data_IF_251025886936
#
_entry.id   IF_251025886936
#
_cell.length_a   1.000
_cell.length_b   1.000
_cell.length_c   1.000
_cell.angle_alpha   90.00
_cell.angle_beta   90.00
_cell.angle_gamma   90.00
#
_symmetry.space_group_name_H-M   'P 1'
#
loop_
_entity.id
_entity.type
_entity.pdbx_description
1 polymer ?
#
# COMPACT_ATOMS: atom_id res chain seq x y z
N UNK A 1 33.62 17.14 52.65
CA UNK A 1 33.00 16.69 51.23
C UNK A 1 31.84 17.40 51.31
N UNK A 2 31.35 18.39 50.28
CA UNK A 2 30.07 17.54 49.07
C UNK A 2 29.48 16.85 50.07
N UNK A 3 27.45 17.01 49.41
CA UNK A 3 27.25 17.48 48.62
C UNK A 3 25.94 18.53 48.82
N UNK A 4 25.74 19.70 47.80
CA UNK A 4 25.05 20.47 47.67
C UNK A 4 24.04 19.59 46.88
N UNK A 5 22.78 19.81 47.35
CA UNK A 5 21.24 19.82 46.52
C UNK A 5 20.98 21.02 45.29
N UNK A 6 21.10 20.58 44.36
CA UNK A 6 21.21 21.46 43.24
C UNK A 6 19.73 21.13 42.64
N UNK A 7 18.68 22.18 42.09
CA UNK A 7 17.73 22.25 41.52
C UNK A 7 18.36 22.12 39.72
N UNK A 8 17.42 20.79 39.43
CA UNK A 8 17.32 21.42 37.59
C UNK A 8 15.77 21.07 37.22
N UNK A 9 15.89 21.59 35.72
CA UNK A 9 14.75 21.77 35.50
C UNK A 9 13.49 21.25 34.68
N UNK A 10 12.52 21.80 35.11
CA UNK A 10 11.13 20.83 34.44
C UNK A 10 11.56 21.12 32.72
N UNK A 11 11.67 19.96 31.84
CA UNK A 11 11.79 19.98 30.22
C UNK A 11 10.65 19.16 29.93
N UNK A 12 9.65 19.16 30.38
CA UNK A 12 8.55 18.30 29.54
C UNK A 12 8.48 18.48 28.18
N UNK A 13 9.16 18.11 27.23
CA UNK A 13 9.14 18.22 26.24
C UNK A 13 8.23 17.17 25.09
N UNK A 14 7.05 17.64 25.10
CA UNK A 14 5.72 17.01 24.84
C UNK A 14 5.69 15.89 23.14
N UNK A 15 6.54 14.90 23.50
CA UNK A 15 6.56 14.39 22.15
C UNK A 15 5.35 13.35 22.12
N UNK A 16 4.85 14.30 21.11
CA UNK A 16 3.41 13.41 20.84
C UNK A 16 3.82 12.29 19.82
N UNK A 17 2.73 11.22 19.94
CA UNK A 17 2.82 10.66 19.03
C UNK A 17 2.56 10.77 17.91
N UNK A 18 3.46 10.24 16.67
CA UNK A 18 3.24 10.31 15.50
C UNK A 18 1.71 10.25 14.93
N UNK A 19 1.05 10.72 14.58
CA UNK A 19 -0.63 10.28 14.18
C UNK A 19 -0.08 9.96 12.36
N UNK A 20 -0.91 9.77 11.76
CA UNK A 20 -1.10 8.89 10.28
C UNK A 20 -0.23 10.13 9.08
N UNK A 21 0.00 9.32 8.08
CA UNK A 21 0.93 10.70 6.83
C UNK A 21 -0.91 11.52 6.42
N UNK A 22 -1.65 11.12 6.97
CA UNK A 22 -3.15 12.04 6.37
C UNK A 22 -3.16 12.97 7.36
N UNK A 23 -3.05 12.70 8.47
CA UNK A 23 -2.94 13.65 9.60
C UNK A 23 -2.04 14.75 9.87
N UNK A 24 -0.92 14.40 9.27
CA UNK A 24 0.22 14.92 9.49
C UNK A 24 0.40 16.10 8.42
N UNK A 25 -0.02 15.65 7.30
CA UNK A 25 -0.47 16.43 5.76
C UNK A 25 -1.94 17.41 6.28
N UNK A 26 -2.48 17.14 6.89
CA UNK A 26 -3.44 17.82 7.29
C UNK A 26 -2.85 19.40 8.30
N UNK A 27 -2.34 18.70 9.30
CA UNK A 27 -1.93 19.95 10.63
C UNK A 27 -1.00 20.42 9.70
N UNK A 28 0.08 20.28 8.79
CA UNK A 28 0.98 21.01 8.36
C UNK A 28 0.54 22.34 7.11
N UNK A 29 -0.83 21.43 6.49
CA UNK A 29 -0.97 22.05 5.34
C UNK A 29 -2.27 23.59 6.56
N UNK A 30 -2.82 23.00 7.71
CA UNK A 30 -3.42 24.18 8.18
C UNK A 30 -2.71 25.08 9.13
N UNK A 31 -1.93 25.00 9.69
CA UNK A 31 -0.73 25.43 10.30
C UNK A 31 -0.11 26.88 9.32
N UNK A 32 -0.41 26.13 7.78
CA UNK A 32 0.36 26.98 7.38
C UNK A 32 -0.37 28.24 6.53
N UNK A 33 -1.78 27.76 5.79
CA UNK A 33 -2.80 28.41 5.36
C UNK A 33 -3.86 29.39 6.20
N UNK A 34 -4.43 28.43 7.60
CA UNK A 34 -4.93 28.98 8.46
C UNK A 34 -4.82 30.69 9.18
N UNK A 35 -3.61 30.90 9.15
CA UNK A 35 -3.17 32.07 9.42
C UNK A 35 -3.13 33.42 8.21
N UNK A 36 -3.37 32.62 7.29
CA UNK A 36 -3.38 33.74 5.60
C UNK A 36 -5.00 33.52 5.73
N UNK A 37 -5.86 32.75 6.23
CA UNK A 37 -7.11 33.08 6.10
C UNK A 37 -7.43 34.44 6.07
N UNK A 38 -8.25 35.32 5.54
CA UNK A 38 -8.95 37.06 5.71
C UNK A 38 -9.96 36.14 5.72
N UNK A 39 -11.15 37.24 5.99
CA UNK A 39 -12.45 37.48 5.80
C UNK A 39 -12.92 37.46 4.27
N UNK A 40 -12.33 37.81 3.14
CA UNK A 40 -12.72 38.22 2.08
C UNK A 40 -11.96 36.67 1.48
N UNK A 41 -10.87 36.26 1.96
CA UNK A 41 -10.18 34.86 1.05
C UNK A 41 -10.37 33.64 1.45
N UNK A 42 -11.33 32.68 0.87
CA UNK A 42 -11.77 31.35 1.04
C UNK A 42 -10.72 30.35 0.06
N UNK A 43 -10.24 31.13 -1.32
CA UNK A 43 -9.31 30.91 -1.84
C UNK A 43 -7.90 30.74 -1.25
N UNK A 44 -7.17 30.02 -1.82
CA UNK A 44 -5.78 29.54 -1.36
C UNK A 44 -4.98 28.98 -2.81
N UNK A 45 -3.80 29.10 -2.83
CA UNK A 45 -3.10 28.75 -4.25
C UNK A 45 -1.71 27.47 -3.51
N UNK A 46 -2.00 26.10 -3.73
CA UNK A 46 -0.81 25.27 -3.63
C UNK A 46 0.02 24.75 -4.83
N UNK A 47 1.56 24.96 -4.52
CA UNK A 47 2.36 24.59 -5.34
C UNK A 47 3.21 23.51 -5.22
N UNK A 48 2.85 22.31 -5.73
CA UNK A 48 3.19 20.87 -5.30
C UNK A 48 4.61 20.46 -6.05
N UNK A 49 5.83 20.60 -5.46
CA UNK A 49 7.19 20.25 -6.24
C UNK A 49 7.26 18.37 -5.60
N UNK A 50 7.62 17.79 -6.35
CA UNK A 50 7.33 15.90 -6.47
C UNK A 50 8.39 15.52 -6.74
N UNK A 51 8.91 14.82 -6.06
CA UNK A 51 10.27 13.75 -6.14
C UNK A 51 9.60 12.51 -7.07
N UNK A 52 9.33 12.75 -8.45
CA UNK A 52 8.06 11.63 -8.75
C UNK A 52 8.55 11.94 -10.61
N UNK A 53 9.29 10.51 -11.03
CA UNK A 53 9.55 10.85 -12.39
C UNK A 53 8.54 9.55 -12.58
N UNK A 54 7.20 9.90 -13.01
CA UNK A 54 6.28 9.11 -13.21
C UNK A 54 6.36 8.31 -14.48
N UNK A 55 6.79 9.18 -15.23
CA UNK A 55 7.03 9.16 -17.14
C UNK A 55 8.34 7.65 -17.20
N UNK A 56 9.00 7.56 -16.23
CA UNK A 56 10.46 6.94 -16.26
C UNK A 56 9.36 5.72 -15.36
N UNK A 57 8.94 5.83 -14.75
CA UNK A 57 8.17 4.82 -13.96
C UNK A 57 7.05 4.11 -14.86
N UNK A 58 6.34 4.60 -15.72
CA UNK A 58 5.35 3.86 -16.99
C UNK A 58 6.48 3.44 -17.91
N UNK A 59 7.22 3.89 -17.93
CA UNK A 59 8.09 3.22 -19.48
C UNK A 59 9.22 2.15 -18.34
N UNK A 60 9.45 2.10 -17.18
CA UNK A 60 10.17 0.85 -16.71
C UNK A 60 9.30 -0.41 -16.27
N UNK A 61 7.94 0.13 -16.23
CA UNK A 61 6.70 -1.58 -15.81
C UNK A 61 7.08 -2.50 -17.20
N UNK A 62 7.11 -1.80 -18.54
CA UNK A 62 6.93 -2.19 -19.65
C UNK A 62 5.46 -3.02 -20.13
N UNK A 63 4.20 -2.16 -19.60
CA UNK A 63 3.23 -2.12 -19.66
C UNK A 63 2.85 -2.34 -20.96
N UNK A 64 2.17 -3.19 -21.65
CA UNK A 64 1.51 -3.28 -22.70
C UNK A 64 0.28 -2.69 -23.30
N UNK A 65 0.39 -1.45 -22.95
CA UNK A 65 -0.64 -0.22 -23.31
C UNK A 65 -0.33 0.97 -23.05
N UNK A 66 -0.94 2.39 -23.32
CA UNK A 66 -0.38 3.62 -23.45
C UNK A 66 -0.50 4.21 -21.99
N UNK A 67 0.29 4.88 -22.21
CA UNK A 67 1.20 5.61 -20.48
C UNK A 67 -0.86 5.89 -19.84
N UNK A 68 -1.36 6.62 -20.69
CA UNK A 68 -2.85 7.19 -19.75
C UNK A 68 -3.34 5.64 -19.23
N UNK A 69 -3.34 4.53 -20.11
CA UNK A 69 -3.81 3.27 -19.76
C UNK A 69 -3.41 2.42 -18.49
N UNK A 70 -1.85 2.27 -18.60
CA UNK A 70 -0.81 2.46 -18.09
C UNK A 70 -1.09 2.60 -16.04
N UNK A 71 -1.25 4.42 -16.39
CA UNK A 71 -1.01 5.02 -15.34
C UNK A 71 -2.89 4.68 -14.03
N UNK A 72 -3.88 4.15 -14.74
CA UNK A 72 -4.93 3.62 -13.82
C UNK A 72 -4.92 2.12 -13.52
N UNK A 73 -4.41 1.33 -14.84
CA UNK A 73 -3.89 -0.10 -14.39
C UNK A 73 -2.89 -0.47 -13.19
N UNK A 74 -2.13 0.08 -13.09
CA UNK A 74 -0.86 -0.13 -12.33
C UNK A 74 -1.24 -0.51 -10.87
N UNK A 75 -0.53 -1.32 -10.90
CA UNK A 75 -0.68 -2.56 -9.64
C UNK A 75 -0.14 -1.73 -8.65
N UNK A 76 -0.90 -1.14 -7.17
CA UNK A 76 -0.05 -0.57 -6.28
C UNK A 76 -0.22 -1.46 -5.06
N UNK A 77 0.88 -1.35 -4.19
CA UNK A 77 0.65 -2.40 -2.74
C UNK A 77 0.92 -1.05 -1.71
N UNK A 78 -0.30 -1.46 -0.91
CA UNK A 78 -0.74 -0.35 0.06
C UNK A 78 -0.37 -1.15 1.63
N UNK A 79 -0.33 -0.66 2.70
CA UNK A 79 0.02 -0.72 3.57
C UNK A 79 1.44 -1.32 4.92
N UNK A 80 1.37 -2.38 5.02
CA UNK A 80 2.44 -3.00 5.94
C UNK A 80 2.99 -4.13 5.71
N UNK A 81 4.50 -4.40 6.56
CA UNK A 81 4.83 -5.54 6.39
C UNK A 81 4.18 -6.62 6.92
N UNK A 82 3.37 -6.91 7.57
CA UNK A 82 1.96 -8.45 7.83
C UNK A 82 1.17 -7.77 6.78
N UNK A 83 0.23 -6.75 7.18
CA UNK A 83 -0.73 -6.28 6.33
C UNK A 83 -1.14 -5.28 5.46
N UNK A 84 -1.03 -5.58 4.00
CA UNK A 84 -0.96 -5.07 2.92
C UNK A 84 -2.32 -5.43 1.88
N UNK A 85 -2.80 -4.19 1.06
CA UNK A 85 -3.41 -4.31 -0.03
C UNK A 85 -2.66 -4.44 -1.55
N UNK A 86 -3.23 -5.23 -2.43
CA UNK A 86 -2.89 -5.45 -3.88
C UNK A 86 -4.27 -4.61 -4.64
N UNK A 87 -4.03 -3.05 -5.44
CA UNK A 87 -4.91 -2.76 -5.93
C UNK A 87 -4.31 -2.02 -7.27
N UNK A 88 -5.70 -1.69 -8.18
CA UNK A 88 -5.01 -1.15 -9.32
C UNK A 88 -4.96 0.64 -8.94
N UNK A 89 -3.99 1.52 -9.29
CA UNK A 89 -4.16 2.79 -9.06
C UNK A 89 -5.24 3.18 -8.79
N UNK A 90 -6.38 2.87 -9.99
CA UNK A 90 -7.76 3.58 -9.47
C UNK A 90 -8.67 3.08 -9.06
N UNK A 91 -8.19 1.88 -8.65
CA UNK A 91 -9.21 1.21 -7.68
C UNK A 91 -9.35 1.87 -6.04
N UNK A 92 -7.72 1.95 -5.79
CA UNK A 92 -6.68 2.41 -4.75
C UNK A 92 -7.47 3.41 -4.37
N UNK A 93 -7.41 4.65 -5.41
CA UNK A 93 -7.50 6.04 -5.39
C UNK A 93 -9.16 6.05 -5.20
N UNK A 94 -10.22 5.44 -5.79
CA UNK A 94 -11.76 5.57 -5.44
C UNK A 94 -11.89 5.03 -4.16
N UNK A 95 -11.33 3.80 -3.47
CA UNK A 95 -11.69 3.33 -2.37
C UNK A 95 -10.84 4.39 -1.39
N UNK A 96 -9.89 5.42 -1.45
CA UNK A 96 -9.36 6.11 -0.24
C UNK A 96 -10.27 7.64 -0.53
N UNK A 97 -10.48 7.79 -1.63
CA UNK A 97 -11.14 9.20 -2.17
C UNK A 97 -12.40 9.28 -3.17
N UNK A 98 -13.50 8.28 -2.61
CA UNK A 98 -14.34 8.21 -3.79
C UNK A 98 -14.60 9.20 -4.15
N UNK A 99 -14.92 10.40 -3.88
CA UNK A 99 -15.20 11.58 -4.58
C UNK A 99 -14.35 12.67 -5.78
N UNK A 100 -13.23 12.19 -5.36
CA UNK A 100 -11.83 13.02 -5.64
C UNK A 100 -10.76 12.51 -6.55
N UNK A 101 -10.99 11.07 -5.95
CA UNK A 101 -9.35 9.99 -6.26
C UNK A 101 -9.28 9.84 -7.88
N UNK A 102 -10.93 9.37 -8.51
CA UNK A 102 -10.88 9.55 -9.72
C UNK A 102 -10.95 10.59 -11.05
N UNK A 103 -10.80 12.00 -10.46
CA UNK A 103 -10.75 12.84 -11.09
C UNK A 103 -9.39 13.34 -11.31
N UNK A 104 -8.34 13.26 -10.14
CA UNK A 104 -7.14 13.12 -9.98
C UNK A 104 -6.12 12.26 -10.98
N UNK A 105 -6.79 10.96 -11.07
CA UNK A 105 -6.04 10.14 -11.90
C UNK A 105 -6.40 10.31 -13.41
N UNK A 106 -7.76 11.11 -13.70
CA UNK A 106 -8.63 11.42 -15.28
C UNK A 106 -7.57 12.67 -15.29
N UNK A 107 -6.96 13.62 -15.12
CA UNK A 107 -6.17 15.11 -14.87
C UNK A 107 -5.28 14.12 -15.35
N UNK A 108 -4.31 13.04 -14.58
CA UNK A 108 -3.11 12.83 -14.84
C UNK A 108 -3.27 12.01 -16.15
N UNK A 109 -4.20 11.40 -16.64
CA UNK A 109 -4.61 10.64 -17.90
C UNK A 109 -4.45 11.42 -19.09
N UNK A 110 -5.02 12.70 -18.68
CA UNK A 110 -5.02 13.97 -19.56
C UNK A 110 -3.66 14.59 -19.89
N UNK A 111 -2.92 14.55 -18.58
CA UNK A 111 -1.39 15.29 -18.61
C UNK A 111 -0.63 14.16 -20.01
N UNK A 112 -0.47 12.87 -19.74
CA UNK A 112 0.38 11.80 -20.48
C UNK A 112 -0.14 11.24 -21.35
N UNK A 113 -1.77 12.17 -22.17
CA UNK A 113 -2.07 11.87 -23.29
C UNK A 113 -1.46 13.12 -23.79
N UNK A 114 -1.14 14.58 -23.44
CA UNK A 114 -0.61 15.37 -23.93
C UNK A 114 0.87 15.79 -24.44
N UNK A 115 1.21 15.73 -25.64
CA UNK A 115 2.92 15.90 -26.05
C UNK A 115 3.82 16.89 -25.17
N UNK A 116 2.76 17.86 -24.56
CA UNK A 116 3.49 19.17 -23.70
C UNK A 116 3.65 17.90 -22.17
N UNK A 117 3.20 16.81 -22.07
CA UNK A 117 3.21 16.25 -20.89
C UNK A 117 2.38 16.92 -19.78
N UNK A 118 1.29 17.91 -20.31
CA UNK A 118 0.56 18.51 -19.04
C UNK A 118 -0.57 19.31 -19.80
N UNK A 119 -1.30 19.66 -18.47
CA UNK A 119 -2.58 20.10 -18.65
C UNK A 119 -3.21 20.85 -17.62
N UNK A 120 -3.85 21.86 -17.80
CA UNK A 120 -4.92 22.22 -16.68
C UNK A 120 -6.41 21.63 -16.64
N UNK A 121 -7.31 21.44 -15.74
CA UNK A 121 -8.08 21.21 -15.62
C UNK A 121 -9.33 21.47 -13.86
N UNK A 122 -9.93 20.66 -13.55
CA UNK A 122 -10.87 20.94 -12.40
C UNK A 122 -11.20 19.58 -11.73
N UNK A 123 -11.35 19.97 -10.26
CA UNK A 123 -11.68 18.87 -8.95
C UNK A 123 -12.93 19.61 -9.12
N UNK A 124 -13.86 18.10 -8.34
CA UNK A 124 -14.93 18.49 -7.46
C UNK A 124 -15.06 19.84 -6.73
N UNK A 125 -16.18 20.53 -6.51
CA UNK A 125 -15.80 21.86 -5.55
C UNK A 125 -15.32 23.16 -6.45
N UNK A 126 -14.77 22.77 -7.97
CA UNK A 126 -14.10 24.07 -8.73
C UNK A 126 -12.75 24.18 -8.77
N UNK A 127 -11.91 23.19 -7.76
CA UNK A 127 -10.59 23.40 -7.86
C UNK A 127 -9.90 23.21 -8.62
N UNK A 128 -9.01 24.45 -9.33
CA UNK A 128 -8.19 24.65 -10.51
C UNK A 128 -7.10 24.23 -10.20
N UNK A 129 -6.62 23.08 -11.41
CA UNK A 129 -5.70 22.05 -10.96
C UNK A 129 -4.77 21.95 -12.70
N UNK A 130 -3.16 22.50 -12.57
CA UNK A 130 -2.33 22.51 -13.46
C UNK A 130 -1.59 21.76 -13.62
N UNK A 131 -1.32 20.24 -14.47
CA UNK A 131 -0.15 19.33 -13.84
C UNK A 131 0.94 20.00 -15.03
N UNK A 132 2.03 19.63 -14.80
CA UNK A 132 3.46 19.49 -15.50
C UNK A 132 4.10 18.57 -15.27
N UNK A 133 4.20 17.36 -16.53
CA UNK A 133 4.85 15.70 -16.02
C UNK A 133 6.21 15.81 -16.98
N UNK A 134 6.69 17.30 -17.42
CA UNK A 134 8.12 17.56 -18.24
C UNK A 134 9.11 16.90 -17.47
N UNK A 135 9.36 17.21 -16.53
CA UNK A 135 10.50 17.38 -15.83
C UNK A 135 10.48 15.77 -14.71
N UNK A 136 11.88 15.22 -14.58
CA UNK A 136 11.65 14.28 -14.01
C UNK A 136 11.43 14.31 -12.02
N UNK A 137 11.01 16.21 -11.32
CA UNK A 137 10.26 15.74 -10.83
C UNK A 137 8.50 16.45 -11.59
N UNK A 138 7.50 15.96 -11.08
CA UNK A 138 6.45 16.39 -11.55
C UNK A 138 6.35 17.96 -10.67
N UNK A 139 5.34 18.57 -11.40
CA UNK A 139 5.09 19.98 -10.99
C UNK A 139 3.41 20.22 -10.90
N UNK A 140 2.56 20.27 -9.98
CA UNK A 140 1.33 20.57 -9.63
C UNK A 140 0.84 21.44 -9.02
N UNK A 141 0.69 22.56 -10.13
CA UNK A 141 0.07 23.91 -9.38
C UNK A 141 -1.81 23.96 -8.83
N UNK A 142 -2.03 24.02 -7.84
CA UNK A 142 -3.79 24.14 -7.43
C UNK A 142 -4.35 25.28 -6.82
N UNK A 143 -5.62 25.88 -7.53
CA UNK A 143 -6.44 26.97 -6.56
C UNK A 143 -7.78 26.63 -6.19
N UNK A 144 -7.58 26.63 -5.11
CA UNK A 144 -9.02 25.79 -4.04
C UNK A 144 -9.13 26.20 -3.07
N UNK A 145 -10.31 25.54 -2.02
CA UNK A 145 -10.41 25.86 -0.62
C UNK A 145 -9.08 25.16 0.52
N UNK A 146 -8.98 25.02 1.61
CA UNK A 146 -7.83 24.73 2.38
C UNK A 146 -8.03 23.48 2.34
N UNK A 147 -9.31 22.58 2.54
CA UNK A 147 -9.64 21.40 2.18
C UNK A 147 -9.42 20.55 1.19
N UNK A 148 -9.76 21.03 -0.33
CA UNK A 148 -9.45 20.51 -1.19
C UNK A 148 -7.86 20.52 -1.89
N UNK A 149 -7.26 21.39 -1.02
CA UNK A 149 -5.94 21.62 -1.14
C UNK A 149 -5.03 20.92 -0.08
N UNK A 150 -5.62 20.50 0.69
CA UNK A 150 -5.11 18.95 2.11
C UNK A 150 -5.18 17.76 1.26
N UNK A 151 -6.63 17.49 0.38
CA UNK A 151 -6.70 16.65 0.27
C UNK A 151 -6.25 16.01 -1.29
N UNK A 152 -6.04 17.29 -2.03
CA UNK A 152 -4.78 17.06 -3.28
C UNK A 152 -3.71 16.59 -2.68
N UNK A 153 -3.09 17.51 -1.62
CA UNK A 153 -2.01 17.09 -0.75
C UNK A 153 -1.63 15.31 -0.63
N UNK A 154 -2.55 14.68 0.52
CA UNK A 154 -2.90 13.38 0.59
C UNK A 154 -2.83 12.43 -0.60
N UNK A 155 -3.18 12.94 -1.98
CA UNK A 155 -3.45 11.84 -2.97
C UNK A 155 -2.30 12.19 -3.78
N UNK A 156 -1.70 12.99 -3.98
CA UNK A 156 0.00 13.43 -4.66
C UNK A 156 0.82 12.75 -3.89
N UNK A 157 0.97 12.79 -2.71
CA UNK A 157 1.36 12.21 -1.51
C UNK A 157 1.65 10.56 -1.85
N UNK A 158 0.57 9.77 -2.05
CA UNK A 158 0.12 8.14 -2.08
C UNK A 158 0.62 8.28 -3.61
N UNK A 159 0.05 9.15 -4.42
CA UNK A 159 0.20 8.75 -6.15
C UNK A 159 1.58 8.75 -6.16
N UNK A 160 2.51 9.05 -5.63
CA UNK A 160 3.96 9.40 -6.00
C UNK A 160 4.76 8.29 -5.13
N UNK A 161 3.94 8.01 -3.94
CA UNK A 161 4.54 6.42 -3.63
C UNK A 161 4.31 5.57 -3.88
N UNK A 162 3.07 5.17 -4.45
CA UNK A 162 2.84 4.08 -5.05
C UNK A 162 3.15 4.07 -6.86
N UNK A 163 3.43 4.84 -7.26
CA UNK A 163 3.90 5.05 -8.70
C UNK A 163 5.45 5.55 -9.31
N UNK A 164 5.92 4.97 -7.88
CA UNK A 164 7.60 4.88 -8.18
C UNK A 164 8.43 3.28 -8.84
N UNK A 165 9.36 4.11 -9.28
CA UNK A 165 10.61 2.06 -9.38
C UNK A 165 10.62 2.09 -8.07
N UNK A 166 10.74 0.86 -7.54
CA UNK A 166 11.60 0.86 -6.38
C UNK A 166 13.58 0.76 -6.65
N UNK A 167 14.00 1.40 -5.81
CA UNK A 167 15.27 1.90 -6.28
C UNK A 167 16.00 0.14 -5.80
N UNK A 168 15.97 -1.14 -6.10
CA UNK A 168 15.86 -1.73 -5.88
C UNK A 168 15.74 -2.81 -6.55
N UNK A 169 16.71 -3.66 -7.68
CA UNK A 169 16.67 -4.96 -8.20
C UNK A 169 16.06 -6.45 -7.64
N UNK A 170 16.33 -6.65 -5.73
CA UNK A 170 15.23 -7.56 -5.50
C UNK A 170 14.27 -7.32 -3.73
N UNK A 171 13.62 -8.10 -3.64
CA UNK A 171 13.14 -7.52 -2.02
C UNK A 171 12.62 -6.78 -1.87
N UNK A 172 11.52 -6.68 -0.82
CA UNK A 172 10.52 -5.56 -0.53
C UNK A 172 11.19 -4.16 0.03
N UNK A 173 10.61 -3.14 -0.18
CA UNK A 173 11.05 -1.74 -0.28
C UNK A 173 9.52 -1.37 0.44
N UNK A 174 9.86 -0.51 1.59
CA UNK A 174 8.86 0.61 1.78
C UNK A 174 8.62 1.90 1.74
N UNK A 175 7.83 2.24 0.66
CA UNK A 175 7.92 4.27 -0.07
C UNK A 175 7.44 4.66 1.31
N UNK A 176 7.58 5.92 2.20
CA UNK A 176 7.02 6.29 2.80
C UNK A 176 6.92 8.26 2.68
N UNK A 177 6.20 8.87 1.93
CA UNK A 177 5.89 9.95 1.45
C UNK A 177 6.17 11.26 3.02
N UNK A 178 6.57 12.26 3.02
CA UNK A 178 7.10 13.38 3.89
C UNK A 178 7.15 14.20 2.97
N UNK A 179 5.97 15.60 3.67
CA UNK A 179 5.69 16.84 3.38
C UNK A 179 6.50 17.70 3.99
N UNK A 180 7.40 18.71 3.62
CA UNK A 180 7.43 20.05 3.86
C UNK A 180 6.39 21.48 3.21
N UNK A 181 5.81 22.08 3.98
CA UNK A 181 5.07 23.52 3.21
C UNK A 181 5.75 24.45 4.30
N UNK A 182 5.88 25.11 2.76
CA UNK A 182 6.39 26.93 3.12
C UNK A 182 5.84 27.84 2.88
N UNK A 183 5.22 29.04 3.49
CA UNK A 183 4.35 29.93 2.83
C UNK A 183 4.76 31.09 1.75
N UNK A 184 4.31 31.20 0.05
CA UNK A 184 4.85 32.27 -0.41
C UNK A 184 4.14 32.79 -0.85
N UNK A 185 5.09 34.17 -0.97
CA UNK A 185 4.28 35.84 -1.16
C UNK A 185 4.22 35.92 -2.53
N UNK A 186 3.09 35.66 -2.63
CA UNK A 186 1.87 36.40 -4.17
C UNK A 186 0.82 36.81 -4.15
N UNK A 187 0.07 37.46 -5.21
CA UNK A 187 -0.69 37.95 -4.88
C UNK A 187 -1.90 37.17 -4.02
N UNK A 188 -2.05 35.87 -4.29
CA UNK A 188 -3.27 34.90 -3.52
C UNK A 188 -2.18 34.48 -2.27
N UNK A 189 -3.14 34.28 -1.50
CA UNK A 189 -2.55 33.50 -0.12
C UNK A 189 -1.98 31.66 -0.44
N UNK A 190 -0.61 31.83 -0.63
CA UNK A 190 -0.33 30.62 -1.42
C UNK A 190 0.69 29.85 -0.13
N UNK A 191 1.05 28.53 -0.31
CA UNK A 191 2.09 27.78 -0.14
C UNK A 191 2.69 26.77 -1.73
N UNK A 192 4.19 26.41 -1.18
CA UNK A 192 5.06 25.74 -1.79
C UNK A 192 5.10 24.22 -0.92
N UNK A 193 4.25 23.29 -1.20
CA UNK A 193 4.47 22.06 -0.45
C UNK A 193 5.47 21.07 -1.40
N UNK A 194 6.91 20.69 -0.71
CA UNK A 194 7.38 19.52 -1.49
C UNK A 194 7.69 18.20 -1.00
N UNK A 195 6.77 17.61 -1.67
CA UNK A 195 6.91 15.93 -1.20
C UNK A 195 7.77 14.86 -1.81
N UNK A 196 8.76 14.89 -0.31
CA UNK A 196 9.63 13.77 -0.74
C UNK A 196 9.51 12.42 -0.17
N UNK A 197 10.13 11.37 -0.37
CA UNK A 197 10.16 10.20 -0.06
C UNK A 197 11.03 9.54 0.35
N UNK A 198 10.86 8.48 1.19
CA UNK A 198 12.24 7.76 1.95
C UNK A 198 11.81 6.60 2.12
N UNK A 199 12.31 5.64 1.11
CA UNK A 199 12.29 4.58 0.72
C UNK A 199 12.95 3.40 1.74
N UNK A 200 12.75 2.74 2.84
CA UNK A 200 13.27 2.00 3.60
C UNK A 200 12.96 0.58 3.61
N UNK A 201 14.42 -0.47 3.89
CA UNK A 201 14.82 -1.70 4.34
C UNK A 201 14.37 -2.21 5.31
N UNK A 202 13.33 -2.76 5.19
CA UNK A 202 12.99 -4.07 6.11
C UNK A 202 13.76 -5.56 5.66
N UNK A 203 15.32 -4.98 5.77
CA UNK A 203 16.17 -6.13 5.75
C UNK A 203 15.78 -7.26 6.29
N UNK A 204 15.13 -7.70 6.51
CA UNK A 204 14.65 -8.99 7.32
C UNK A 204 15.65 -10.32 7.19
N UNK A 205 15.91 -10.84 8.02
CA UNK A 205 17.10 -11.54 8.44
C UNK A 205 16.29 -13.01 7.55
N UNK A 206 16.87 -13.96 6.95
CA UNK A 206 16.31 -15.35 6.35
C UNK A 206 15.73 -16.48 7.27
N UNK A 207 15.54 -16.22 8.44
CA UNK A 207 14.80 -16.97 9.55
C UNK A 207 13.34 -16.25 10.19
N UNK A 208 12.89 -15.48 9.50
CA UNK A 208 11.20 -14.63 9.77
C UNK A 208 11.28 -15.51 8.77
N UNK A 209 11.06 -17.25 9.10
CA UNK A 209 10.18 -18.30 7.90
C UNK A 209 8.50 -18.34 7.78
N UNK A 210 8.23 -17.37 8.21
CA UNK A 210 7.07 -17.34 8.30
C UNK A 210 6.20 -15.84 8.12
N UNK A 211 7.51 -15.05 7.46
CA UNK A 211 6.88 -13.37 6.85
C UNK A 211 6.42 -13.58 5.21
N UNK A 212 5.09 -14.38 5.33
CA UNK A 212 4.16 -14.28 4.27
C UNK A 212 4.59 -14.96 2.98
N UNK A 213 3.77 -16.08 2.59
CA UNK A 213 3.75 -16.37 1.62
C UNK A 213 3.48 -16.11 -0.21
N UNK A 214 2.89 -14.34 0.43
CA UNK A 214 2.51 -13.76 -0.72
C UNK A 214 3.62 -12.85 -1.31
N UNK A 215 4.73 -12.49 -0.84
CA UNK A 215 5.75 -12.11 -1.07
C UNK A 215 6.29 -12.37 -2.16
N UNK A 216 6.25 -13.43 -2.58
CA UNK A 216 6.53 -14.33 -3.96
C UNK A 216 6.09 -13.92 -5.33
N UNK A 217 5.06 -13.37 -5.18
CA UNK A 217 3.75 -13.12 -6.44
C UNK A 217 4.83 -11.62 -6.69
N UNK A 218 5.75 -11.14 -6.03
CA UNK A 218 6.49 -9.78 -6.73
C UNK A 218 7.78 -10.01 -6.37
N UNK A 219 8.56 -9.10 -7.52
CA UNK A 219 10.28 -9.59 -7.16
C UNK A 219 10.51 -8.63 -6.69
N UNK A 220 10.27 -6.96 -6.99
CA UNK A 220 11.18 -6.08 -6.23
C UNK A 220 9.90 -5.36 -5.54
N UNK A 221 8.70 -5.31 -5.11
CA UNK A 221 7.70 -4.61 -4.53
C UNK A 221 7.84 -3.41 -3.93
N UNK A 222 7.40 -1.87 -4.16
CA UNK A 222 7.72 -1.28 -3.21
C UNK A 222 6.00 -0.80 -2.20
N UNK A 223 6.24 -0.82 -1.10
CA UNK A 223 4.84 -0.80 -0.58
C UNK A 223 4.32 0.89 -0.03
N UNK A 224 3.36 1.33 0.23
CA UNK A 224 2.97 2.57 0.49
C UNK A 224 2.34 2.36 1.45
N UNK A 225 3.46 2.49 2.60
CA UNK A 225 3.50 3.13 4.04
C UNK A 225 2.97 4.12 4.35
N UNK A 226 2.20 4.40 5.90
CA UNK A 226 1.32 5.50 6.28
C UNK A 226 -0.04 5.65 5.75
N UNK A 227 -0.55 4.77 4.98
CA UNK A 227 -1.72 4.89 4.50
C UNK A 227 -2.64 4.23 4.72
N UNK A 228 -4.19 4.43 4.32
CA UNK A 228 -4.95 3.35 5.06
C UNK A 228 -5.25 2.19 4.20
N UNK A 229 -5.83 1.24 4.72
CA UNK A 229 -6.13 -0.01 4.07
C UNK A 229 -8.18 -0.56 4.07
N UNK A 230 -8.23 -1.06 3.47
CA UNK A 230 -9.76 -1.68 4.01
C UNK A 230 -9.87 -2.48 5.54
N UNK A 231 -10.48 -2.17 6.40
CA UNK A 231 -10.76 -2.51 7.45
C UNK A 231 -11.00 -3.86 7.74
N UNK A 232 -10.28 -4.95 8.16
CA UNK A 232 -10.16 -6.62 8.16
C UNK A 232 -10.96 -6.72 9.18
N UNK A 233 -12.20 -7.25 9.47
CA UNK A 233 -13.19 -7.93 10.38
C UNK A 233 -12.71 -8.79 11.04
N UNK A 234 -12.06 -10.05 10.30
CA UNK A 234 -11.86 -11.23 11.38
C UNK A 234 -9.90 -10.82 11.68
N UNK A 235 -9.52 -9.63 11.15
CA UNK A 235 -7.92 -9.46 11.58
C UNK A 235 -7.23 -10.60 10.78
N UNK A 236 -7.97 -10.19 9.12
CA UNK A 236 -7.34 -11.49 8.02
C UNK A 236 -5.63 -11.03 7.88
N UNK A 237 -4.96 -11.44 7.86
CA UNK A 237 -3.09 -11.57 8.08
C UNK A 237 -2.67 -11.71 6.67
N UNK A 238 -1.66 -10.98 6.40
CA UNK A 238 -1.04 -10.82 4.55
C UNK A 238 -1.79 -10.21 3.54
N UNK A 239 -1.62 -10.06 2.03
CA UNK A 239 -1.99 -9.07 1.25
C UNK A 239 -3.37 -9.45 0.75
N UNK A 240 -3.96 -8.45 1.16
CA UNK A 240 -5.54 -8.55 0.34
C UNK A 240 -5.61 -8.30 -0.91
N UNK A 241 -6.35 -9.26 -2.32
CA UNK A 241 -6.05 -8.30 -3.50
C UNK A 241 -7.18 -9.38 -3.92
N UNK A 242 -7.85 -8.05 -5.13
CA UNK A 242 -9.13 -8.78 -6.31
C UNK A 242 -8.76 -10.22 -6.52
N UNK A 243 -9.72 -11.39 -6.95
CA UNK A 243 -9.65 -12.56 -7.55
C UNK A 243 -8.97 -12.63 -8.60
N UNK A 244 -9.32 -11.77 -9.50
CA UNK A 244 -8.64 -11.50 -11.10
C UNK A 244 -7.22 -11.12 -10.54
N UNK A 245 -6.87 -10.41 -9.84
CA UNK A 245 -4.90 -10.74 -9.80
C UNK A 245 -4.61 -11.58 -9.12
N UNK A 246 -5.15 -12.77 -8.60
CA UNK A 246 -5.09 -14.09 -8.29
C UNK A 246 -4.99 -14.50 -9.36
N UNK A 247 -6.23 -14.73 -10.59
CA UNK A 247 -6.09 -15.63 -11.07
C UNK A 247 -5.93 -15.62 -12.63
N UNK A 248 -4.64 -14.42 -12.59
CA UNK A 248 -3.63 -15.10 -13.90
C UNK A 248 -3.37 -16.63 -13.83
N UNK A 249 -3.85 -17.38 -12.38
CA UNK A 249 -3.79 -18.62 -12.37
C UNK A 249 -4.79 -19.74 -13.26
N UNK A 250 -4.81 -19.35 -14.46
CA UNK A 250 -5.96 -19.70 -16.07
C UNK A 250 -6.47 -20.60 -15.50
N UNK A 251 -6.32 -21.37 -14.85
CA UNK A 251 -8.04 -22.02 -14.41
C UNK A 251 -7.78 -22.26 -13.22
N UNK A 252 -9.49 -21.82 -12.11
CA UNK A 252 -10.00 -22.11 -11.52
C UNK A 252 -10.38 -23.56 -11.21
N UNK A 253 -9.45 -24.55 -10.64
CA UNK A 253 -9.99 -25.91 -10.72
C UNK A 253 -10.02 -27.13 -9.64
N UNK A 254 -11.33 -27.92 -9.71
CA UNK A 254 -11.65 -28.77 -8.38
C UNK A 254 -10.31 -30.10 -8.88
N UNK A 255 -10.03 -30.03 -7.74
CA UNK A 255 -8.78 -31.23 -7.58
C UNK A 255 -9.16 -32.56 -6.22
N UNK A 256 -9.46 -33.09 -6.88
CA UNK A 256 -10.36 -34.12 -5.99
C UNK A 256 -10.96 -32.88 -5.20
N UNK A 257 -11.16 -33.66 -3.23
CA UNK A 257 -11.66 -32.70 -2.40
C UNK A 257 -11.14 -31.16 -2.33
N UNK A 258 -10.71 -30.43 -3.16
CA UNK A 258 -10.18 -29.10 -2.61
C UNK A 258 -10.47 -28.31 -4.00
N UNK A 259 -10.35 -26.74 -4.23
CA UNK A 259 -10.23 -26.25 -5.19
C UNK A 259 -8.81 -25.51 -5.26
N UNK A 260 -8.54 -25.35 -6.22
CA UNK A 260 -6.84 -25.16 -7.20
C UNK A 260 -7.28 -24.18 -7.73
N UNK A 261 -6.33 -22.69 -7.57
CA UNK A 261 -6.29 -21.71 -8.61
C UNK A 261 -4.53 -22.09 -9.36
N UNK A 262 -4.66 -22.54 -10.33
CA UNK A 262 -3.15 -23.32 -10.60
C UNK A 262 -2.74 -22.07 -12.04
N UNK A 263 -1.31 -21.73 -11.89
CA UNK A 263 -0.57 -20.81 -12.49
C UNK A 263 0.57 -22.12 -13.63
N UNK A 264 1.09 -21.11 -14.18
CA UNK A 264 2.54 -22.88 -14.62
C UNK A 264 3.33 -23.53 -13.32
N UNK A 265 4.48 -22.34 -12.62
CA UNK A 265 5.35 -22.56 -11.21
C UNK A 265 4.83 -22.43 -10.39
N UNK A 266 3.13 -21.88 -10.38
CA UNK A 266 2.43 -21.32 -8.97
C UNK A 266 1.14 -22.11 -8.79
N UNK A 267 0.63 -22.13 -7.61
CA UNK A 267 -0.59 -22.51 -7.14
C UNK A 267 -0.72 -22.11 -5.94
N UNK A 268 -2.27 -21.48 -5.51
CA UNK A 268 -2.82 -20.90 -4.32
C UNK A 268 -4.11 -22.29 -3.85
N UNK A 269 -3.82 -21.95 -2.66
CA UNK A 269 -4.78 -23.34 -2.10
C UNK A 269 -5.54 -22.78 -1.06
N UNK A 270 -6.62 -22.45 -0.65
CA UNK A 270 -7.84 -22.10 0.34
C UNK A 270 -7.05 -23.02 1.57
N UNK A 271 -6.83 -22.16 2.82
CA UNK A 271 -6.54 -22.45 4.09
C UNK A 271 -7.55 -22.16 5.20
N UNK A 272 -8.15 -21.20 4.76
CA UNK A 272 -9.47 -20.77 6.12
C UNK A 272 -10.07 -20.28 5.25
N UNK A 273 -11.60 -20.25 5.26
CA UNK A 273 -12.53 -19.35 4.96
C UNK A 273 -13.69 -18.74 6.00
N UNK A 274 -13.81 -17.30 6.26
CA UNK A 274 -14.61 -16.55 7.45
C UNK A 274 -16.57 -17.14 6.35
N UNK A 275 -17.14 -15.89 6.68
CA UNK A 275 -18.79 -15.33 5.82
C UNK A 275 -17.94 -14.80 4.92
N UNK A 276 -17.35 -14.12 4.78
CA UNK A 276 -16.88 -12.91 4.07
C UNK A 276 -15.61 -13.02 3.10
N UNK A 277 -14.80 -14.26 3.24
CA UNK A 277 -12.94 -14.00 3.16
C UNK A 277 -12.87 -15.49 2.77
N UNK A 278 -11.98 -15.82 1.98
CA UNK A 278 -11.06 -16.16 1.76
C UNK A 278 -9.29 -16.23 2.18
N UNK A 279 -8.77 -17.17 2.75
CA UNK A 279 -7.16 -17.01 3.07
C UNK A 279 -6.75 -18.16 2.08
N UNK A 280 -5.72 -17.38 1.93
CA UNK A 280 -4.94 -18.52 0.13
C UNK A 280 -3.62 -19.19 0.61
N UNK A 281 -2.81 -19.60 0.75
CA UNK A 281 -1.83 -19.84 0.81
C UNK A 281 -0.85 -20.30 -0.25
N UNK A 282 0.06 -19.43 -1.23
CA UNK A 282 0.93 -19.25 -2.52
C UNK A 282 1.83 -20.44 -2.12
N UNK A 283 1.99 -21.09 -2.91
CA UNK A 283 2.97 -22.18 -3.48
C UNK A 283 3.52 -21.90 -4.55
N UNK A 284 4.97 -21.66 -4.74
CA UNK A 284 5.59 -20.92 -6.02
C UNK A 284 7.23 -22.01 -5.94
N UNK A 285 7.03 -22.04 -7.28
CA UNK A 285 8.31 -23.13 -7.37
C UNK A 285 9.65 -22.22 -7.70
N UNK A 286 10.99 -22.12 -7.40
CA UNK A 286 11.53 -20.85 -7.48
C UNK A 286 12.69 -21.48 -8.97
N UNK A 287 12.98 -22.67 -9.13
CA UNK A 287 12.92 -23.15 -10.12
C UNK A 287 12.51 -22.90 -11.63
N UNK A 288 11.31 -22.87 -11.45
CA UNK A 288 10.43 -22.36 -12.29
C UNK A 288 9.50 -23.63 -13.19
N UNK A 289 9.69 -24.54 -12.33
CA UNK A 289 9.49 -25.75 -12.90
C UNK A 289 7.74 -25.83 -12.32
N UNK A 290 6.92 -26.53 -13.37
CA UNK A 290 5.28 -27.13 -13.11
C UNK A 290 5.08 -27.49 -11.63
N UNK A 291 4.45 -26.91 -10.67
CA UNK A 291 3.67 -27.54 -9.62
C UNK A 291 2.93 -28.86 -10.01
N UNK A 292 3.31 -30.01 -9.49
CA UNK A 292 2.13 -31.10 -9.77
C UNK A 292 0.68 -30.66 -8.95
N UNK A 293 -0.40 -31.61 -9.37
CA UNK A 293 -1.47 -30.44 -8.48
C UNK A 293 -1.74 -31.74 -7.14
N UNK A 294 -0.63 -33.12 -7.25
CA UNK A 294 -1.02 -33.55 -6.30
C UNK A 294 0.16 -33.17 -4.83
N UNK A 295 0.79 -31.93 -5.23
CA UNK A 295 2.03 -31.83 -4.40
C UNK A 295 1.87 -30.84 -3.31
N UNK A 296 0.74 -30.18 -3.74
CA UNK A 296 -0.10 -29.04 -2.62
C UNK A 296 -0.20 -30.22 -0.56
N UNK A 297 -0.63 -31.21 -1.07
CA UNK A 297 -0.94 -32.18 0.17
C UNK A 297 0.30 -32.53 1.14
N UNK A 298 1.65 -31.78 0.42
CA UNK A 298 2.89 -32.38 1.16
C UNK A 298 3.62 -30.96 1.64
N UNK A 299 3.26 -29.65 0.62
CA UNK A 299 3.49 -28.24 1.07
C UNK A 299 3.11 -27.82 2.06
N UNK A 300 1.26 -27.74 2.27
CA UNK A 300 0.06 -27.12 2.90
C UNK A 300 -0.21 -28.17 3.34
N UNK A 301 -0.47 -27.95 5.06
CA UNK A 301 -1.16 -29.34 5.84
C UNK A 301 -2.35 -28.56 6.51
N UNK A 302 -3.27 -27.52 5.96
CA UNK A 302 -3.73 -26.37 6.66
C UNK A 302 -4.90 -26.11 5.27
N UNK A 303 -4.79 -27.08 3.72
CA UNK A 303 -5.93 -27.06 3.34
C UNK A 303 -7.52 -27.00 3.47
N UNK A 304 -8.22 -26.64 3.09
CA UNK A 304 -9.77 -27.01 3.19
C UNK A 304 -10.23 -27.22 1.88
N UNK A 305 -11.63 -28.43 2.39
CA UNK A 305 -11.96 -29.13 1.46
C UNK A 305 -12.65 -28.33 0.13
N UNK A 306 -13.44 -28.99 -0.68
CA UNK A 306 -14.55 -28.12 -1.27
C UNK A 306 -16.04 -27.62 -0.54
N UNK A 307 -16.39 -28.56 0.54
CA UNK A 307 -16.98 -28.47 1.89
C UNK A 307 -17.22 -26.92 2.40
N UNK A 308 -16.22 -26.35 1.94
CA UNK A 308 -15.76 -25.24 2.38
C UNK A 308 -15.28 -24.30 1.64
N UNK A 309 -14.96 -24.42 0.63
CA UNK A 309 -13.81 -23.53 -0.35
C UNK A 309 -14.38 -24.15 -1.60
N UNK A 310 -15.40 -23.68 -2.74
CA UNK A 310 -16.01 -24.12 -3.99
C UNK A 310 -16.22 -23.25 -5.07
N UNK A 311 -16.37 -23.13 -6.23
CA UNK A 311 -15.96 -22.28 -7.41
C UNK A 311 -17.02 -21.04 -6.98
N UNK A 312 -18.97 -21.51 -6.54
CA UNK A 312 -19.74 -20.42 -6.53
C UNK A 312 -18.98 -19.61 -5.37
N UNK A 313 -18.23 -19.85 -4.49
CA UNK A 313 -17.34 -18.65 -3.73
C UNK A 313 -16.31 -17.36 -4.47
N UNK A 314 -16.33 -18.12 -5.48
CA UNK A 314 -14.98 -17.19 -6.21
C UNK A 314 -16.12 -16.25 -7.02
N UNK A 315 -17.45 -16.65 -7.46
CA UNK A 315 -18.43 -15.63 -8.20
C UNK A 315 -18.96 -14.49 -7.19
N UNK A 316 -19.07 -15.09 -5.56
CA UNK A 316 -19.50 -13.88 -5.04
C UNK A 316 -18.61 -12.21 -4.90
N UNK A 317 -19.04 -11.44 -5.38
CA UNK A 317 -18.27 -10.07 -5.07
C UNK A 317 -17.94 -9.85 -3.76
N UNK A 318 -18.79 -10.20 -2.94
CA UNK A 318 -18.43 -9.50 -1.46
C UNK A 318 -17.52 -10.74 -1.01
N UNK A 319 -17.35 -11.73 -1.92
CA UNK A 319 -16.02 -12.54 -0.79
C UNK A 319 -14.88 -11.77 -1.07
N UNK A 320 -14.02 -11.16 0.20
CA UNK A 320 -12.24 -11.27 -0.32
C UNK A 320 -12.02 -11.79 0.20
N UNK A 321 -10.37 -11.63 -1.07
CA UNK A 321 -9.32 -12.55 -0.69
C UNK A 321 -8.27 -12.50 0.24
N UNK A 322 -7.30 -13.32 0.86
CA UNK A 322 -6.31 -12.82 1.43
C UNK A 322 -5.26 -14.12 1.40
N UNK A 323 -3.90 -13.71 0.28
CA UNK A 323 -3.27 -14.68 0.34
C UNK A 323 -1.99 -14.31 1.77
N UNK A 324 -1.77 -15.32 2.50
CA UNK A 324 -1.28 -15.47 3.65
C UNK A 324 -1.27 -16.35 4.23
N UNK A 325 0.27 -16.75 5.01
CA UNK A 325 0.25 -18.00 6.05
C UNK A 325 0.79 -17.71 7.68
N UNK A 326 0.08 -18.43 8.23
CA UNK A 326 0.81 -18.54 10.02
C UNK A 326 0.23 -19.67 9.78
N UNK A 327 1.62 -20.18 10.04
CA UNK A 327 1.86 -21.60 10.58
C UNK A 327 0.86 -22.37 11.45
N UNK A 328 0.67 -21.74 12.64
CA UNK A 328 0.08 -21.34 14.16
C UNK A 328 -0.57 -20.01 13.66
N UNK A 329 -2.12 -20.06 13.90
CA UNK A 329 -2.48 -18.96 14.80
C UNK A 329 -3.59 -19.42 16.54
N UNK A 330 -2.59 -19.72 17.32
CA UNK A 330 -2.76 -20.03 18.61
C UNK A 330 -3.63 -18.80 19.64
N UNK A 331 -4.34 -19.20 20.21
CA UNK A 331 -5.02 -18.12 20.58
C UNK A 331 -4.76 -18.05 22.19
N UNK A 332 -3.06 -17.57 22.78
CA UNK A 332 -2.80 -17.36 23.82
C UNK A 332 -3.44 -16.13 24.64
N UNK A 333 -4.25 -15.69 24.50
CA UNK A 333 -4.95 -14.83 25.08
C UNK A 333 -5.85 -15.52 26.38
N UNK A 334 -4.73 -15.59 27.62
CA UNK A 334 -5.35 -16.45 28.93
C UNK A 334 -4.64 -17.87 29.32
N UNK A 335 -3.57 -17.56 28.18
CA UNK A 335 -2.76 -19.27 28.62
C UNK A 335 -1.37 -18.77 29.18
N UNK A 336 -0.97 -19.78 29.98
CA UNK A 336 0.12 -19.72 30.60
C UNK A 336 1.40 -19.61 30.35
N UNK A 337 1.55 -20.56 28.84
CA UNK A 337 2.58 -20.37 27.77
C UNK A 337 2.99 -19.02 27.02
N UNK A 338 1.98 -17.67 26.88
CA UNK A 338 2.63 -16.28 27.07
C UNK A 338 3.44 -15.45 27.44
N UNK A 339 4.37 -15.24 26.69
CA UNK A 339 5.11 -14.26 26.92
C UNK A 339 4.91 -12.55 27.54
N UNK A 340 3.63 -12.14 28.38
CA UNK A 340 3.40 -11.42 28.90
C UNK A 340 4.47 -10.23 29.58
N UNK A 341 5.67 -10.92 29.62
CA UNK A 341 6.90 -10.03 29.91
C UNK A 341 7.72 -8.98 28.41
N UNK A 342 7.14 -9.46 27.78
CA UNK A 342 7.30 -8.63 26.02
C UNK A 342 6.38 -7.61 25.49
N UNK A 343 6.20 -6.90 26.42
CA UNK A 343 5.43 -5.99 26.69
C UNK A 343 5.61 -4.63 26.34
N UNK A 344 5.27 -3.30 25.59
CA UNK A 344 5.10 -2.35 24.96
C UNK A 344 3.80 -1.99 24.01
N UNK A 345 3.18 -0.56 24.90
CA UNK A 345 1.71 -0.17 23.88
C UNK A 345 1.68 -0.15 22.19
N UNK A 346 0.64 -0.04 21.91
CA UNK A 346 0.24 0.60 20.58
C UNK A 346 0.15 1.81 19.85
N UNK A 347 0.92 2.96 20.51
CA UNK A 347 0.83 3.92 20.72
C UNK A 347 -0.79 4.79 20.19
N UNK A 348 -1.80 3.94 20.28
CA UNK A 348 -2.77 4.67 20.51
C UNK A 348 -3.39 5.70 21.63
N UNK A 349 -4.39 6.99 21.57
CA UNK A 349 -5.05 7.12 22.70
C UNK A 349 -5.01 6.19 24.20
N UNK A 350 -4.92 6.42 25.12
CA UNK A 350 -5.52 5.39 26.26
C UNK A 350 -6.88 5.25 26.38
N UNK A 351 -7.79 4.80 26.74
CA UNK A 351 -8.66 4.43 26.98
C UNK A 351 -9.02 4.97 28.75
N UNK A 352 -9.65 5.70 28.92
CA UNK A 352 -10.01 5.99 30.20
C UNK A 352 -9.96 4.34 31.41
N UNK A 353 -8.85 4.25 32.01
CA UNK A 353 -9.04 3.09 32.80
C UNK A 353 -9.90 1.95 32.47
N UNK A 354 -9.44 1.39 31.61
CA UNK A 354 -10.14 -0.13 31.05
C UNK A 354 -9.32 -0.89 30.32
N UNK A 355 -8.58 -2.10 30.96
CA UNK A 355 -8.22 -3.00 30.48
C UNK A 355 -6.44 -2.19 29.95
N UNK A 356 -5.04 -3.35 30.22
CA UNK A 356 -4.15 -3.17 30.14
C UNK A 356 -3.80 -4.60 29.30
N UNK A 357 -2.96 -5.08 28.21
CA UNK A 357 -1.53 -4.53 28.41
C UNK A 357 -0.83 -5.15 27.24
N UNK A 358 0.15 -4.03 25.91
CA UNK A 358 0.75 -4.09 25.69
C UNK A 358 1.32 -5.34 23.98
N UNK A 359 2.53 -5.41 23.79
CA UNK A 359 3.55 -5.85 22.72
C UNK A 359 4.19 -7.27 21.71
N UNK A 360 3.95 -7.63 20.66
CA UNK A 360 5.43 -7.63 20.22
C UNK A 360 6.83 -8.17 20.30
N UNK A 361 7.86 -8.17 19.38
CA UNK A 361 9.49 -8.41 19.74
C UNK A 361 9.71 -10.34 19.49
N UNK A 362 10.05 -10.55 17.95
CA UNK A 362 11.12 -10.89 17.67
C UNK A 362 12.52 -12.09 18.23
N UNK A 363 13.71 -12.80 17.74
CA UNK A 363 14.28 -12.84 16.45
C UNK A 363 15.18 -13.89 15.90
N UNK A 364 15.60 -14.39 14.60
CA UNK A 364 16.75 -14.62 13.98
C UNK A 364 17.05 -16.35 13.73
N UNK A 365 18.16 -16.49 12.84
CA UNK A 365 18.98 -16.44 12.00
C UNK A 365 20.09 -17.96 11.37
N UNK A 366 19.78 -17.82 10.14
CA UNK A 366 20.81 -18.65 9.70
C UNK A 366 20.58 -19.00 7.88
N UNK A 367 20.65 -18.26 6.85
CA UNK A 367 21.28 -18.52 5.32
C UNK A 367 21.41 -19.61 4.62
N UNK A 368 21.68 -19.96 2.86
CA UNK A 368 22.01 -18.61 2.08
C UNK A 368 21.57 -18.95 0.34
N UNK A 369 20.81 -18.46 0.04
CA UNK A 369 20.82 -18.42 -1.68
C UNK A 369 21.47 -19.28 -2.89
N UNK A 370 20.42 -19.56 -4.16
CA UNK A 370 20.82 -18.30 -5.43
C UNK A 370 19.90 -18.48 -6.69
N UNK A 371 19.75 -17.51 -7.58
CA UNK A 371 19.46 -17.25 -8.45
C UNK A 371 17.54 -17.24 -8.55
N UNK A 372 17.82 -15.98 -9.37
CA UNK A 372 16.21 -15.62 -9.48
C UNK A 372 15.89 -14.70 -11.02
N UNK A 373 15.56 -15.09 -12.02
CA UNK A 373 15.25 -14.25 -13.06
C UNK A 373 14.53 -14.64 -14.24
N UNK A 374 13.16 -14.97 -14.35
CA UNK A 374 12.23 -14.76 -15.15
C UNK A 374 10.62 -14.00 -14.89
N UNK A 375 10.21 -13.61 -14.02
CA UNK A 375 8.70 -13.99 -13.75
C UNK A 375 8.27 -12.89 -14.02
N UNK A 376 8.43 -11.63 -14.05
CA UNK A 376 8.44 -10.07 -13.53
C UNK A 376 7.26 -9.84 -15.05
N UNK A 377 7.51 -9.72 -16.03
CA UNK A 377 6.88 -8.98 -17.14
C UNK A 377 5.59 -9.62 -17.77
N UNK A 378 4.63 -10.61 -16.83
CA UNK A 378 3.73 -11.21 -17.53
C UNK A 378 2.67 -10.59 -16.75
N UNK A 379 2.69 -9.73 -15.52
CA UNK A 379 1.40 -9.23 -15.05
C UNK A 379 0.85 -8.11 -15.37
N UNK A 380 2.08 -7.50 -15.84
CA UNK A 380 2.26 -6.36 -16.80
C UNK A 380 1.04 -6.88 -18.18
N UNK A 381 1.47 -7.99 -18.76
CA UNK A 381 0.43 -8.61 -20.36
C UNK A 381 -0.75 -9.17 -20.38
N UNK A 382 -1.08 -9.42 -18.61
CA UNK A 382 -2.47 -10.28 -18.66
C UNK A 382 -3.56 -9.10 -18.77
N UNK A 383 -3.30 -7.80 -18.24
CA UNK A 383 -4.29 -6.66 -18.24
C UNK A 383 -4.87 -6.53 -19.50
N UNK A 384 -4.11 -6.66 -20.61
CA UNK A 384 -4.38 -5.84 -21.68
C UNK A 384 -4.80 -6.96 -22.53
N UNK A 385 -4.96 -7.99 -22.40
CA UNK A 385 -5.81 -9.23 -22.85
C UNK A 385 -7.34 -8.98 -22.10
N UNK A 386 -7.75 -8.60 -20.92
CA UNK A 386 -8.81 -8.67 -20.52
C UNK A 386 -9.53 -7.89 -20.77
N UNK A 387 -9.04 -6.80 -21.12
CA UNK A 387 -9.79 -5.20 -21.39
C UNK A 387 -10.36 -5.54 -23.02
N UNK A 388 -9.74 -6.63 -23.91
CA UNK A 388 -10.56 -6.71 -25.17
C UNK A 388 -11.80 -7.91 -25.27
N UNK A 389 -11.55 -8.50 -23.82
CA UNK A 389 -13.34 -10.34 -23.92
C UNK A 389 -13.70 -9.97 -23.00
N UNK A 390 -14.17 -8.84 -22.57
CA UNK A 390 -15.63 -7.97 -21.92
C UNK A 390 -16.38 -6.70 -22.93
#
# INVERSE_FOLDING_TARGET
MKTTRSSAPSDESRSGSPGTILETITHKIDESLTPMRTAASQLFQAEFDMDWDLTNFLRRQEYDATWETAVELAITLTGSNGNAQALTCMDYMCQTWPLSGRVVVRLLQKALVSPALSCSGFLVGGTEVDIDLTSPRALIVARGSQAALTELCGQLSWLGAALRTSPRSSGIGFSTPSISVTRSSTALPSVTVRIGYTDTDYGLSPDEGSASCWRAMFRNPLIVNGFPILARPENELGLELPLGMMAETRFATHYGSTLVLKGPCTMLIPTYRTERSITWHFLFNEDGERIPYYSFRKRCSTWIGTDKAHIGLLEDRNMRHFVGWASHVTRHLGTEDMPYDKIDWSGAKSCTTGLAVEQKLTARKRRRHRCLAHVTNLVAKAFYLLKQTM
#
